data_IF_061052247342
#
_entry.id   IF_061052247342
#
_cell.length_a   1.000
_cell.length_b   1.000
_cell.length_c   1.000
_cell.angle_alpha   90.00
_cell.angle_beta   90.00
_cell.angle_gamma   90.00
#
_symmetry.space_group_name_H-M   'P 1'
#
loop_
_entity.id
_entity.type
_entity.pdbx_description
1 polymer ?
#
# COMPACT_ATOMS: atom_id res chain seq x y z
N UNK A 1 3.59 26.89 11.83
CA UNK A 1 2.26 27.07 10.92
C UNK A 1 2.25 25.02 11.48
N UNK A 2 0.82 25.01 11.33
CA UNK A 2 1.07 23.02 10.11
C UNK A 2 1.07 22.80 9.31
N UNK A 3 1.81 22.05 9.16
CA UNK A 3 1.98 21.10 7.36
C UNK A 3 0.34 20.94 6.87
N UNK A 4 0.90 21.04 5.85
CA UNK A 4 -0.29 20.58 4.85
C UNK A 4 -0.82 19.55 4.88
N UNK A 5 -0.49 18.37 5.06
CA UNK A 5 -1.54 17.35 6.01
C UNK A 5 -2.23 17.95 7.31
N UNK A 6 -2.00 17.98 8.27
CA UNK A 6 -2.45 18.60 9.35
C UNK A 6 -3.81 19.86 8.94
N UNK A 7 -3.37 20.96 8.68
CA UNK A 7 -5.03 21.50 7.48
C UNK A 7 -5.92 20.74 6.57
N UNK A 8 -5.26 19.87 6.08
CA UNK A 8 -6.33 18.81 5.12
C UNK A 8 -7.04 18.02 6.42
N UNK A 9 -6.43 17.44 7.19
CA UNK A 9 -7.35 16.61 8.51
C UNK A 9 -7.97 17.19 9.08
N UNK A 10 -7.52 18.96 9.49
CA UNK A 10 -8.45 19.47 10.29
C UNK A 10 -10.29 19.61 9.21
N UNK A 11 -9.43 20.03 7.96
CA UNK A 11 -10.61 20.34 7.00
C UNK A 11 -11.57 18.96 7.10
N UNK A 12 -11.11 17.85 6.88
CA UNK A 12 -12.27 16.83 6.88
C UNK A 12 -12.67 16.01 7.93
N UNK A 13 -12.23 16.60 9.33
CA UNK A 13 -12.81 16.36 10.60
C UNK A 13 -13.63 17.18 11.12
N UNK A 14 -14.24 18.36 10.59
CA UNK A 14 -14.74 19.22 10.19
C UNK A 14 -16.00 19.04 9.54
N UNK A 15 -15.63 18.35 8.23
CA UNK A 15 -16.84 18.61 7.47
C UNK A 15 -17.62 17.27 7.59
N UNK A 16 -16.78 16.13 7.94
CA UNK A 16 -17.16 14.80 8.78
C UNK A 16 -18.75 14.71 10.14
N UNK A 17 -17.57 15.62 10.95
CA UNK A 17 -18.37 15.80 12.03
C UNK A 17 -19.84 17.01 11.88
N UNK A 18 -19.89 17.64 10.71
CA UNK A 18 -20.56 18.61 10.09
C UNK A 18 -21.87 18.08 9.24
N UNK A 19 -21.49 16.45 9.24
CA UNK A 19 -22.33 16.01 8.18
C UNK A 19 -23.49 14.49 9.39
N UNK A 20 -23.19 15.01 10.49
CA UNK A 20 -23.44 13.74 11.66
C UNK A 20 -23.27 12.68 11.89
N UNK A 21 -21.97 12.16 11.56
CA UNK A 21 -21.27 10.85 11.25
C UNK A 21 -20.97 10.88 12.60
N UNK A 22 -21.51 10.24 13.72
CA UNK A 22 -20.95 10.24 15.07
C UNK A 22 -19.46 8.75 15.02
N UNK A 23 -18.60 9.53 14.77
CA UNK A 23 -17.38 8.33 14.91
C UNK A 23 -16.71 8.40 16.73
N UNK A 24 -16.17 7.62 16.53
CA UNK A 24 -15.81 7.51 17.95
C UNK A 24 -14.34 8.31 17.59
N UNK A 25 -14.04 9.71 18.34
CA UNK A 25 -12.93 10.61 18.04
C UNK A 25 -11.87 10.36 18.55
N UNK A 26 -11.78 9.20 19.65
CA UNK A 26 -10.86 9.06 20.93
C UNK A 26 -10.07 7.59 20.50
N UNK A 27 -10.94 7.02 19.35
CA UNK A 27 -9.76 5.76 18.40
C UNK A 27 -9.28 6.47 16.85
N UNK A 28 -8.97 8.01 17.00
CA UNK A 28 -8.64 8.54 15.64
C UNK A 28 -7.06 8.08 15.80
N UNK A 29 -6.46 7.86 14.64
CA UNK A 29 -5.21 7.49 14.13
C UNK A 29 -4.36 7.69 12.95
N UNK A 30 -3.53 8.44 13.22
CA UNK A 30 -2.87 9.26 12.09
C UNK A 30 -1.12 8.71 11.57
N UNK A 31 -0.89 8.23 10.49
CA UNK A 31 -0.06 7.63 9.97
C UNK A 31 1.09 8.60 9.50
N UNK A 32 1.04 9.68 9.76
CA UNK A 32 1.95 10.76 9.73
C UNK A 32 2.91 10.86 11.33
N UNK A 33 2.55 10.80 12.64
CA UNK A 33 2.44 10.83 13.63
C UNK A 33 3.93 9.46 13.92
N UNK A 34 4.76 10.18 15.25
CA UNK A 34 5.72 8.96 15.28
C UNK A 34 5.73 7.82 16.15
N UNK A 35 3.83 7.94 16.89
CA UNK A 35 3.17 6.82 17.90
C UNK A 35 2.73 6.02 16.98
N UNK A 36 2.61 6.05 15.60
CA UNK A 36 1.84 5.27 14.76
C UNK A 36 2.92 4.49 13.80
N UNK A 37 3.95 5.14 13.38
CA UNK A 37 5.02 4.62 12.15
C UNK A 37 6.64 3.82 12.85
N UNK A 38 6.48 4.22 14.67
CA UNK A 38 7.08 3.05 15.09
C UNK A 38 6.74 2.33 14.90
N UNK A 39 5.89 1.44 14.89
CA UNK A 39 4.91 0.22 15.01
C UNK A 39 5.36 -0.35 13.56
N UNK A 40 5.07 0.39 12.56
CA UNK A 40 5.44 -0.18 10.80
C UNK A 40 6.75 -0.21 10.62
N UNK A 41 7.77 0.62 11.49
CA UNK A 41 9.18 0.46 11.45
C UNK A 41 9.86 -0.87 12.14
N UNK A 42 8.75 -1.16 13.60
CA UNK A 42 9.49 -2.46 14.15
C UNK A 42 8.50 -3.53 13.87
N UNK A 43 7.44 -3.63 13.16
CA UNK A 43 7.06 -4.44 12.55
C UNK A 43 7.84 -4.97 11.07
N UNK A 44 8.75 -3.72 10.16
CA UNK A 44 9.75 -4.29 9.08
C UNK A 44 10.77 -5.31 9.63
N UNK A 45 11.37 -4.80 10.99
CA UNK A 45 12.19 -4.84 11.74
C UNK A 45 12.27 -6.62 12.03
N UNK A 46 11.20 -6.99 12.40
CA UNK A 46 10.58 -7.89 12.58
C UNK A 46 10.20 -9.34 11.21
N UNK A 47 9.90 -8.48 10.31
CA UNK A 47 10.04 -9.43 8.84
C UNK A 47 11.38 -9.58 8.32
N UNK A 48 12.28 -8.29 8.31
CA UNK A 48 13.59 -8.68 8.13
C UNK A 48 14.37 -9.93 8.60
N UNK A 49 14.19 -9.27 10.06
CA UNK A 49 14.45 -10.35 11.14
C UNK A 49 14.36 -12.34 10.69
N UNK A 50 12.68 -12.36 10.52
CA UNK A 50 12.28 -13.80 9.60
C UNK A 50 12.70 -13.96 8.21
N UNK A 51 13.67 -13.29 7.77
CA UNK A 51 13.75 -13.22 6.46
C UNK A 51 12.37 -12.79 5.31
N UNK A 52 11.63 -12.64 5.71
CA UNK A 52 10.59 -11.91 4.85
C UNK A 52 10.34 -11.08 4.26
N UNK A 53 11.83 -10.06 4.45
CA UNK A 53 12.13 -9.06 3.82
C UNK A 53 13.23 -9.08 3.27
N UNK A 54 13.78 -8.56 1.56
CA UNK A 54 14.97 -8.69 1.65
C UNK A 54 15.38 -7.40 0.66
N UNK A 55 16.65 -7.07 0.39
CA UNK A 55 17.24 -6.03 -0.99
C UNK A 55 17.40 -6.97 -1.88
N UNK A 56 16.63 -6.78 -3.59
CA UNK A 56 17.00 -7.24 -4.47
C UNK A 56 17.41 -6.17 -5.75
N UNK A 57 17.63 -6.61 -6.56
CA UNK A 57 18.25 -5.71 -7.95
C UNK A 57 16.93 -6.27 -8.94
N UNK A 58 15.63 -5.19 -8.92
CA UNK A 58 14.56 -5.84 -9.65
C UNK A 58 14.24 -4.49 -10.66
N UNK A 59 13.99 -4.85 -12.17
CA UNK A 59 13.05 -4.03 -12.81
C UNK A 59 12.08 -3.39 -12.31
N UNK A 60 12.18 -2.07 -11.50
CA UNK A 60 10.91 -1.25 -11.62
C UNK A 60 10.14 -0.53 -11.71
N UNK A 61 8.88 -0.33 -11.73
CA UNK A 61 8.34 1.02 -12.42
C UNK A 61 8.63 2.24 -11.66
N UNK A 62 9.39 2.89 -12.91
CA UNK A 62 10.22 4.42 -12.47
C UNK A 62 9.14 5.16 -13.00
N UNK A 63 8.35 6.53 -12.62
CA UNK A 63 8.17 7.52 -13.35
C UNK A 63 9.22 8.64 -12.70
N UNK A 64 9.63 9.78 -14.12
CA UNK A 64 10.25 10.32 -14.09
C UNK A 64 9.62 11.82 -13.25
N UNK A 65 8.67 12.14 -13.73
CA UNK A 65 7.66 13.43 -13.54
C UNK A 65 7.30 12.87 -11.76
N UNK A 66 7.57 12.09 -11.37
CA UNK A 66 7.24 11.69 -9.84
C UNK A 66 8.52 11.43 -9.22
N UNK A 67 9.17 11.11 -9.72
CA UNK A 67 10.28 11.30 -9.14
C UNK A 67 10.68 10.14 -8.05
N UNK A 68 9.67 8.60 -8.50
CA UNK A 68 10.13 7.79 -7.32
C UNK A 68 9.29 6.62 -8.49
N UNK A 69 9.60 5.41 -7.65
CA UNK A 69 9.16 4.00 -8.03
C UNK A 69 7.89 3.58 -7.39
N UNK A 70 7.08 3.31 -8.76
CA UNK A 70 5.47 2.57 -8.07
C UNK A 70 5.98 1.28 -8.37
N UNK A 71 4.80 0.54 -7.27
CA UNK A 71 4.18 -0.31 -7.54
C UNK A 71 3.66 -1.26 -8.75
N UNK A 72 3.40 -2.62 -8.92
CA UNK A 72 2.62 -3.19 -10.35
C UNK A 72 1.67 -2.39 -10.07
N UNK A 73 0.78 -2.51 -9.31
CA UNK A 73 -1.20 -1.39 -9.24
C UNK A 73 -1.15 -0.55 -9.19
N UNK A 74 0.04 0.41 -9.14
CA UNK A 74 -0.29 1.80 -9.60
C UNK A 74 0.36 2.24 -11.04
N UNK A 75 0.48 1.46 -11.82
CA UNK A 75 0.71 1.44 -13.33
C UNK A 75 -0.27 1.00 -13.70
N UNK A 76 -1.24 1.80 -14.60
CA UNK A 76 -2.58 1.24 -15.29
C UNK A 76 -2.21 1.96 -17.01
N UNK A 77 -2.12 1.35 -17.95
CA UNK A 77 -1.45 1.11 -19.47
C UNK A 77 -0.37 1.81 -19.17
N UNK A 78 0.69 1.08 -18.69
CA UNK A 78 1.67 2.08 -18.99
C UNK A 78 2.37 3.15 -18.05
N UNK A 79 1.50 3.91 -17.81
CA UNK A 79 1.12 4.84 -17.21
C UNK A 79 1.01 4.94 -15.89
N UNK A 80 1.07 6.30 -15.19
CA UNK A 80 1.10 6.17 -13.64
C UNK A 80 -0.02 6.51 -13.05
N UNK A 81 -1.20 6.05 -12.20
CA UNK A 81 -2.58 5.65 -11.61
C UNK A 81 -2.69 7.28 -11.46
N UNK A 82 -1.65 8.28 -10.97
CA UNK A 82 -1.73 9.41 -10.54
C UNK A 82 -1.03 10.30 -11.48
N UNK A 83 -1.76 11.16 -12.20
CA UNK A 83 -1.02 12.16 -13.33
C UNK A 83 -0.90 11.76 -14.49
N UNK A 84 -1.14 10.35 -14.74
CA UNK A 84 -0.79 9.76 -15.96
C UNK A 84 0.29 9.83 -16.89
N UNK A 85 1.36 10.13 -16.03
CA UNK A 85 3.04 10.35 -16.64
C UNK A 85 3.51 8.55 -17.26
N UNK A 86 4.11 9.26 -18.36
CA UNK A 86 5.02 8.14 -19.11
C UNK A 86 5.93 6.87 -17.81
N UNK A 87 5.80 5.72 -17.52
CA UNK A 87 6.53 4.61 -16.78
C UNK A 87 7.67 3.89 -17.44
N UNK A 88 9.02 3.89 -16.86
CA UNK A 88 10.09 3.01 -17.61
C UNK A 88 10.53 2.06 -16.77
N UNK A 89 10.95 1.01 -17.33
CA UNK A 89 10.94 -0.10 -16.24
C UNK A 89 12.99 -0.05 -16.24
N UNK A 90 13.66 0.24 -15.10
CA UNK A 90 14.53 0.57 -14.89
C UNK A 90 15.20 -0.40 -13.50
N UNK A 91 16.32 -0.94 -13.78
CA UNK A 91 17.03 -1.68 -12.54
C UNK A 91 17.37 -1.11 -11.45
N UNK A 92 16.80 -1.27 -10.40
CA UNK A 92 17.25 -0.84 -8.93
C UNK A 92 17.01 -1.26 -7.58
N UNK A 93 17.59 -1.21 -7.24
CA UNK A 93 17.79 -1.85 -5.74
C UNK A 93 16.65 -1.29 -4.53
N UNK A 94 16.12 -2.01 -4.29
CA UNK A 94 14.64 -1.87 -3.90
C UNK A 94 14.59 -2.76 -2.43
N UNK A 95 13.61 -2.72 -1.32
CA UNK A 95 12.99 -3.52 -0.91
C UNK A 95 12.09 -4.59 -0.94
N UNK A 96 12.33 -5.89 -0.74
CA UNK A 96 11.38 -6.66 -1.06
C UNK A 96 10.16 -7.58 0.05
N UNK A 97 9.06 -7.37 -0.19
CA UNK A 97 8.68 -8.14 0.80
C UNK A 97 7.96 -9.26 0.46
N UNK A 98 8.48 -10.36 1.06
CA UNK A 98 8.04 -11.45 0.59
C UNK A 98 7.24 -12.63 0.57
N UNK A 99 5.94 -11.83 0.13
CA UNK A 99 4.45 -12.11 0.65
C UNK A 99 4.11 -13.10 -0.53
N UNK A 100 4.81 -13.85 -1.75
CA UNK A 100 4.64 -14.78 -2.02
C UNK A 100 5.08 -16.16 -1.23
N UNK A 101 6.20 -15.56 -0.38
CA UNK A 101 5.81 -16.84 0.89
C UNK A 101 4.45 -17.49 1.30
N UNK A 102 3.42 -16.54 1.29
CA UNK A 102 2.59 -16.44 2.27
C UNK A 102 1.08 -16.64 0.62
N UNK A 103 0.88 -16.55 -0.73
CA UNK A 103 0.56 -16.82 -1.69
C UNK A 103 -0.10 -17.59 -2.01
N UNK A 104 0.30 -18.79 -1.49
CA UNK A 104 -1.34 -20.27 -1.13
C UNK A 104 -1.91 -20.09 -0.32
N UNK A 105 -1.93 -20.01 1.05
CA UNK A 105 -2.43 -19.65 2.13
C UNK A 105 -3.39 -18.55 1.86
N UNK A 106 -2.95 -17.51 0.87
CA UNK A 106 -3.60 -16.26 1.23
C UNK A 106 -4.77 -16.10 0.00
N UNK A 107 -4.68 -17.29 -1.26
CA UNK A 107 -5.66 -17.70 -1.77
C UNK A 107 -6.61 -18.86 -1.56
N UNK A 108 -6.70 -20.11 -0.15
CA UNK A 108 -7.00 -20.91 0.54
C UNK A 108 -7.93 -20.20 1.41
N UNK A 109 -7.49 -19.23 2.49
CA UNK A 109 -8.20 -18.70 3.16
C UNK A 109 -9.10 -17.66 2.49
N UNK A 110 -9.16 -17.30 1.11
CA UNK A 110 -10.39 -16.63 0.78
C UNK A 110 -11.78 -17.73 0.80
N UNK A 111 -11.71 -18.50 0.49
CA UNK A 111 -12.79 -19.84 0.33
C UNK A 111 -13.98 -19.58 1.77
N UNK A 112 -13.46 -19.54 2.86
CA UNK A 112 -14.28 -19.37 3.86
C UNK A 112 -14.36 -17.68 4.56
N UNK A 113 -13.95 -16.92 3.44
CA UNK A 113 -14.38 -15.38 3.52
C UNK A 113 -15.87 -15.30 2.87
N UNK A 114 -17.16 -14.21 4.13
CA UNK A 114 -18.00 -13.78 3.73
C UNK A 114 -17.88 -12.51 3.23
N UNK A 115 -17.46 -12.56 2.09
CA UNK A 115 -16.91 -11.02 0.40
C UNK A 115 -17.68 -11.81 -0.67
N UNK A 116 -18.26 -11.00 -1.37
CA UNK A 116 -18.39 -10.80 -2.41
C UNK A 116 -17.21 -11.69 -3.71
N UNK A 117 -18.20 -12.72 -4.22
CA UNK A 117 -17.20 -13.26 -5.36
C UNK A 117 -16.60 -12.68 -6.93
N UNK A 118 -17.25 -11.48 -6.68
CA UNK A 118 -15.89 -10.57 -7.30
C UNK A 118 -14.92 -9.88 -6.65
N UNK A 119 -14.70 -9.84 -5.68
CA UNK A 119 -14.03 -9.55 -4.79
C UNK A 119 -12.87 -10.29 -4.95
N UNK A 120 -13.13 -11.72 -4.44
CA UNK A 120 -12.84 -13.36 -4.80
C UNK A 120 -11.63 -13.14 -5.33
N UNK A 121 -12.60 -13.06 -6.67
CA UNK A 121 -11.92 -13.06 -8.00
C UNK A 121 -11.33 -12.36 -8.38
N UNK A 122 -10.87 -10.82 -8.46
CA UNK A 122 -10.02 -9.24 -8.43
C UNK A 122 -8.18 -10.08 -7.41
N UNK A 123 -8.55 -11.29 -5.92
CA UNK A 123 -7.89 -11.34 -5.61
C UNK A 123 -7.13 -12.37 -6.01
N UNK A 124 -7.59 -13.09 -6.67
CA UNK A 124 -7.42 -14.51 -7.07
C UNK A 124 -6.64 -14.39 -8.65
N UNK A 125 -7.14 -13.14 -9.46
CA UNK A 125 -6.40 -12.77 -10.79
C UNK A 125 -5.09 -12.06 -10.37
N UNK A 126 -5.04 -11.32 -8.92
CA UNK A 126 -3.42 -10.76 -8.55
C UNK A 126 -2.76 -11.41 -8.68
N UNK A 127 -3.06 -12.40 -7.98
CA UNK A 127 -1.74 -13.81 -7.78
C UNK A 127 -1.21 -14.07 -9.01
N UNK A 128 -1.77 -14.13 -10.00
CA UNK A 128 -1.18 -14.48 -11.57
C UNK A 128 0.05 -13.33 -12.13
N UNK A 129 -0.20 -11.99 -11.48
CA UNK A 129 0.58 -11.05 -11.40
C UNK A 129 1.96 -10.69 -10.99
N UNK A 130 1.69 -11.83 -9.93
CA UNK A 130 2.69 -11.61 -8.50
C UNK A 130 3.79 -12.71 -9.04
N UNK A 131 3.46 -13.65 -9.35
CA UNK A 131 4.20 -14.61 -9.77
C UNK A 131 4.92 -15.01 -11.09
N UNK A 132 4.75 -14.18 -11.95
CA UNK A 132 5.23 -14.46 -13.38
C UNK A 132 6.08 -12.80 -13.49
#
# INVERSE_FOLDING_TARGET
MPGLAQRNIARFRSQLKSLGFTYDWECEISTIEPEYYKWTQWNFLHLLKRGLTCQAEVPVNWCPALSTVLANEEVVDGVSERGGHPVIRKPMRQWILQITAYADRLLEDLDDLNRLESVKGMQRKARDTVTN
#
